data_IF_882476000005
#
_entry.id   IF_882476000005
#
_cell.length_a   1.000
_cell.length_b   1.000
_cell.length_c   1.000
_cell.angle_alpha   90.00
_cell.angle_beta   90.00
_cell.angle_gamma   90.00
#
_symmetry.space_group_name_H-M   'P 1'
#
loop_
_entity.id
_entity.type
_entity.pdbx_description
1 polymer ?
#
# COMPACT_ATOMS: atom_id res chain seq x y z
N UNK A 1 3.18 12.12 -11.38
CA UNK A 1 2.49 10.31 -10.86
C UNK A 1 0.97 11.06 -10.67
N UNK A 2 -0.21 10.12 -11.36
CA UNK A 2 -1.36 9.82 -11.42
C UNK A 2 -1.75 9.15 -10.35
N UNK A 3 -3.32 9.66 -9.69
CA UNK A 3 -4.26 8.83 -8.98
C UNK A 3 -5.17 7.77 -10.16
N UNK A 4 -4.67 6.39 -10.13
CA UNK A 4 -5.40 5.82 -11.29
C UNK A 4 -6.80 5.12 -10.57
N UNK A 5 -6.88 5.11 -9.30
CA UNK A 5 -8.05 4.57 -8.62
C UNK A 5 -7.81 4.98 -6.90
N UNK A 6 -8.94 5.63 -6.61
CA UNK A 6 -9.04 5.65 -4.55
C UNK A 6 -9.96 4.45 -4.31
N UNK A 7 -9.27 3.69 -3.40
CA UNK A 7 -9.46 2.65 -2.67
C UNK A 7 -9.83 2.77 -1.23
N UNK A 8 -11.27 2.45 -0.41
CA UNK A 8 -11.58 2.29 0.65
C UNK A 8 -12.37 1.11 1.34
N UNK A 9 -11.73 0.82 2.59
CA UNK A 9 -12.81 -0.62 3.05
C UNK A 9 -13.07 -0.12 4.23
N UNK A 10 -14.44 -0.95 5.27
CA UNK A 10 -14.45 -0.80 6.11
C UNK A 10 -13.89 -1.87 7.01
N UNK A 11 -13.63 -2.16 8.22
CA UNK A 11 -13.19 -3.10 8.80
C UNK A 11 -14.24 -4.16 8.77
N UNK A 12 -13.57 -5.35 8.34
CA UNK A 12 -14.30 -6.80 8.16
C UNK A 12 -13.45 -7.76 8.66
N UNK A 13 -13.92 -8.97 8.81
CA UNK A 13 -13.03 -10.28 9.20
C UNK A 13 -12.11 -10.99 7.95
N UNK A 14 -10.87 -11.23 8.28
CA UNK A 14 -10.10 -12.12 7.83
C UNK A 14 -10.23 -13.27 8.65
N UNK A 15 -10.54 -14.29 7.43
CA UNK A 15 -10.44 -15.98 7.86
C UNK A 15 -8.87 -16.46 8.13
N UNK A 16 -7.91 -16.51 9.04
CA UNK A 16 -6.84 -17.31 8.52
C UNK A 16 -6.99 -19.08 9.20
N UNK A 17 -6.50 -20.26 8.08
CA UNK A 17 -6.63 -21.15 8.61
C UNK A 17 -5.31 -21.75 8.75
N UNK A 18 -4.84 -21.09 10.05
CA UNK A 18 -3.17 -21.20 10.00
C UNK A 18 -3.02 -22.30 11.36
N UNK A 19 -4.48 -22.62 11.68
CA UNK A 19 -4.58 -23.06 13.56
C UNK A 19 -5.99 -23.87 13.17
N UNK A 20 -5.94 -25.37 14.39
CA UNK A 20 -7.27 -26.10 14.56
C UNK A 20 -8.32 -24.86 15.06
N UNK A 21 -9.14 -24.80 13.85
CA UNK A 21 -10.20 -24.01 14.41
C UNK A 21 -10.39 -22.40 13.57
N UNK A 22 -9.15 -22.33 13.23
CA UNK A 22 -9.36 -20.84 12.17
C UNK A 22 -9.47 -19.87 13.40
N UNK A 23 -8.81 -18.44 13.03
CA UNK A 23 -8.78 -17.11 13.65
C UNK A 23 -9.25 -16.45 12.67
N UNK A 24 -10.51 -15.01 12.93
CA UNK A 24 -10.64 -14.39 12.48
C UNK A 24 -9.72 -12.80 12.72
N UNK A 25 -9.02 -12.39 11.84
CA UNK A 25 -8.79 -11.83 12.63
C UNK A 25 -9.38 -10.41 11.60
N UNK A 26 -9.51 -8.83 12.51
CA UNK A 26 -10.19 -7.92 11.99
C UNK A 26 -9.22 -7.13 11.28
N UNK A 27 -9.75 -6.25 10.06
CA UNK A 27 -8.86 -6.09 8.65
C UNK A 27 -9.56 -4.96 8.05
N UNK A 28 -9.06 -3.93 7.80
CA UNK A 28 -9.05 -3.45 6.07
C UNK A 28 -8.99 -3.10 5.00
N UNK A 29 -7.61 -4.64 5.05
CA UNK A 29 -7.69 -4.88 3.55
C UNK A 29 -8.10 -5.06 2.77
N UNK A 30 -9.43 -5.39 2.60
CA UNK A 30 -10.36 -5.68 1.35
C UNK A 30 -10.57 -4.22 0.65
N UNK A 31 -9.80 -3.66 0.03
CA UNK A 31 -10.26 -2.43 -0.31
C UNK A 31 -11.00 -2.30 -1.72
N UNK A 32 -11.88 -1.70 -2.09
CA UNK A 32 -12.59 -1.38 -3.41
C UNK A 32 -12.58 -0.02 -4.01
N UNK A 33 -12.70 0.01 -5.16
CA UNK A 33 -12.23 1.46 -5.81
C UNK A 33 -13.62 2.30 -5.34
N UNK A 34 -13.47 3.26 -5.57
CA UNK A 34 -14.82 4.16 -5.15
C UNK A 34 -14.48 5.16 -5.96
N UNK A 35 -15.92 6.05 -6.72
CA UNK A 35 -16.54 6.75 -7.80
C UNK A 35 -16.34 8.39 -7.06
N UNK A 36 -15.55 8.88 -7.99
CA UNK A 36 -16.14 10.77 -7.18
C UNK A 36 -14.80 10.93 -6.42
N UNK A 37 -15.09 12.31 -6.04
CA UNK A 37 -14.46 12.88 -4.94
C UNK A 37 -14.32 12.85 -3.36
N UNK A 38 -13.20 11.84 -3.25
CA UNK A 38 -12.78 11.26 -1.62
C UNK A 38 -12.27 12.45 -1.01
N UNK A 39 -13.00 13.01 0.76
CA UNK A 39 -12.55 13.91 1.02
C UNK A 39 -11.09 12.86 2.35
N UNK A 40 -10.19 13.88 2.01
CA UNK A 40 -8.72 12.96 2.74
C UNK A 40 -8.43 14.10 4.59
N UNK A 41 -9.02 13.17 5.21
CA UNK A 41 -8.62 13.96 6.99
C UNK A 41 -7.21 13.45 7.55
N UNK A 42 -6.80 13.85 8.79
CA UNK A 42 -5.20 13.75 9.26
C UNK A 42 -5.17 11.95 9.43
N UNK A 43 -6.21 11.06 9.56
CA UNK A 43 -6.03 10.04 9.87
C UNK A 43 -6.45 8.85 8.74
N UNK A 44 -6.59 9.45 7.19
CA UNK A 44 -6.66 8.95 6.02
C UNK A 44 -7.97 9.15 5.31
N UNK A 45 -8.59 8.49 4.26
CA UNK A 45 -9.70 8.63 3.55
C UNK A 45 -11.14 8.60 3.76
N UNK A 46 -12.06 9.12 3.95
CA UNK A 46 -13.65 9.24 4.10
C UNK A 46 -14.03 7.85 3.49
N UNK A 47 -14.95 7.05 4.87
CA UNK A 47 -15.13 6.00 3.73
C UNK A 47 -13.72 4.54 4.42
N UNK A 48 -13.00 5.30 4.51
CA UNK A 48 -11.97 3.84 4.94
C UNK A 48 -11.68 4.17 6.59
N UNK A 49 -11.36 2.85 6.58
CA UNK A 49 -11.10 2.31 8.11
C UNK A 49 -9.66 1.94 7.79
N UNK A 50 -9.24 1.84 9.36
CA UNK A 50 -7.74 1.19 9.91
C UNK A 50 -8.19 0.23 11.33
N UNK A 51 -8.01 -0.99 11.00
CA UNK A 51 -8.64 -1.99 11.80
C UNK A 51 -7.40 -2.07 12.97
N UNK A 52 -6.29 -1.44 12.95
CA UNK A 52 -5.55 -1.75 13.81
C UNK A 52 -4.45 -0.18 13.33
N UNK A 53 -4.40 0.76 14.60
CA UNK A 53 -3.97 1.90 14.54
C UNK A 53 -2.26 2.36 14.80
N UNK A 54 -1.81 1.00 15.83
CA UNK A 54 -0.90 0.77 16.19
C UNK A 54 0.24 0.18 15.66
N UNK A 55 -0.36 -0.65 14.52
CA UNK A 55 0.74 -1.58 13.84
C UNK A 55 0.58 -1.13 12.27
N UNK A 56 -0.59 -0.97 11.77
CA UNK A 56 -1.41 -0.82 10.14
C UNK A 56 -2.09 0.70 10.18
N UNK A 57 -1.84 1.37 10.84
CA UNK A 57 -2.41 2.74 10.96
C UNK A 57 -1.90 3.91 11.19
N UNK A 58 -2.48 5.08 12.23
CA UNK A 58 -2.07 6.24 12.33
C UNK A 58 -1.90 7.68 11.62
N UNK A 59 -1.53 8.45 12.03
CA UNK A 59 -1.00 9.48 11.25
C UNK A 59 0.35 9.11 10.28
N UNK A 60 0.96 8.44 10.27
CA UNK A 60 2.03 8.44 9.72
C UNK A 60 1.54 7.44 8.61
N UNK A 61 0.66 6.77 8.86
CA UNK A 61 0.80 5.75 7.86
C UNK A 61 -1.18 5.93 7.39
N UNK A 62 -1.47 7.14 7.15
CA UNK A 62 -2.94 7.63 6.77
C UNK A 62 -3.37 6.95 5.60
N UNK A 63 -2.54 7.10 4.67
CA UNK A 63 -2.62 6.94 3.32
C UNK A 63 -1.81 5.43 2.51
N UNK A 64 -1.99 4.30 2.24
CA UNK A 64 -1.02 3.83 1.44
C UNK A 64 -1.35 3.85 -0.26
N UNK A 65 -0.20 4.28 -0.57
CA UNK A 65 0.06 4.19 -2.23
C UNK A 65 0.38 3.22 -2.77
N UNK A 66 0.38 2.53 -3.91
CA UNK A 66 1.20 1.65 -4.46
C UNK A 66 0.87 1.69 -5.97
N UNK A 67 2.28 1.51 -6.55
CA UNK A 67 2.23 1.55 -7.69
C UNK A 67 1.26 0.25 -8.71
N UNK A 68 1.07 0.85 -9.93
CA UNK A 68 0.45 0.02 -10.80
C UNK A 68 1.10 -0.57 -11.75
N UNK A 69 2.22 -0.55 -11.57
CA UNK A 69 3.18 -0.65 -13.18
C UNK A 69 3.62 -1.83 -12.47
N UNK A 70 3.25 -2.51 -10.97
CA UNK A 70 4.03 -3.79 -10.47
C UNK A 70 2.44 -4.87 -10.09
N UNK A 71 1.37 -4.59 -10.86
CA UNK A 71 0.36 -5.11 -10.73
C UNK A 71 0.56 -6.50 -11.49
N UNK A 72 1.27 -6.15 -12.85
CA UNK A 72 1.95 -7.38 -13.73
C UNK A 72 2.78 -8.21 -12.88
N UNK A 73 3.61 -7.78 -11.72
CA UNK A 73 4.21 -8.84 -11.28
C UNK A 73 3.38 -10.02 -10.29
N UNK A 74 2.51 -9.14 -9.54
CA UNK A 74 1.59 -10.18 -8.72
C UNK A 74 0.27 -10.93 -9.68
N UNK A 75 0.20 -10.76 -10.81
CA UNK A 75 -0.74 -11.02 -11.47
C UNK A 75 0.17 -12.45 -12.06
N UNK A 76 1.08 -12.36 -12.63
CA UNK A 76 1.96 -13.01 -12.89
C UNK A 76 2.34 -14.53 -11.48
N UNK A 77 2.59 -13.96 -10.89
CA UNK A 77 2.46 -14.95 -9.45
C UNK A 77 1.08 -15.44 -9.12
N UNK A 78 0.11 -15.41 -9.37
CA UNK A 78 -1.01 -15.75 -9.09
C UNK A 78 -1.46 -16.81 -10.44
N UNK A 79 -1.00 -16.86 -11.38
CA UNK A 79 -1.29 -17.57 -12.33
C UNK A 79 -0.11 -18.59 -12.23
N UNK A 80 1.67 -18.44 -12.38
CA UNK A 80 1.87 -19.46 -11.33
C UNK A 80 1.65 -20.10 -9.93
N UNK A 81 0.67 -19.72 -9.20
CA UNK A 81 0.07 -20.27 -8.15
C UNK A 81 -1.52 -21.02 -8.28
N UNK A 82 -1.74 -20.94 -9.62
CA UNK A 82 -2.87 -21.93 -10.31
C UNK A 82 -3.99 -21.19 -10.03
N UNK A 83 -4.42 -19.74 -9.69
CA UNK A 83 -5.09 -18.81 -9.27
C UNK A 83 -5.76 -17.63 -10.41
N UNK A 84 -5.71 -18.16 -11.66
CA UNK A 84 -6.14 -17.68 -12.76
C UNK A 84 -6.00 -16.91 -13.14
N UNK A 85 -6.25 -15.68 -14.59
CA UNK A 85 -5.78 -14.79 -15.43
C UNK A 85 -6.48 -13.77 -14.93
N UNK A 86 -7.69 -13.67 -13.79
CA UNK A 86 -8.40 -12.59 -14.10
C UNK A 86 -7.71 -11.16 -13.63
N UNK A 87 -7.66 -9.97 -14.42
CA UNK A 87 -7.30 -9.42 -13.97
C UNK A 87 -7.17 -8.61 -12.17
N UNK A 88 -6.18 -8.48 -11.88
CA UNK A 88 -6.03 -7.21 -10.39
C UNK A 88 -7.28 -6.02 -10.37
N UNK A 89 -8.27 -6.71 -9.54
CA UNK A 89 -8.69 -5.34 -9.36
C UNK A 89 -7.80 -4.12 -8.38
N UNK A 90 -8.28 -2.77 -8.96
CA UNK A 90 -7.54 -1.98 -7.81
C UNK A 90 -7.96 -2.05 -6.62
N UNK A 91 -6.80 -1.74 -5.40
CA UNK A 91 -7.10 -1.82 -4.17
C UNK A 91 -6.96 -3.38 -3.72
N UNK A 92 -6.02 -4.03 -4.13
CA UNK A 92 -5.50 -5.44 -4.38
C UNK A 92 -4.71 -5.87 -3.64
N UNK A 93 -3.90 -4.96 -3.40
CA UNK A 93 -2.42 -5.09 -2.53
C UNK A 93 -2.92 -4.56 -0.64
N UNK A 94 -4.51 -4.10 -0.91
CA UNK A 94 -4.79 -3.72 0.72
C UNK A 94 -4.69 -1.77 0.61
N UNK A 95 -3.91 -1.34 -0.66
CA UNK A 95 -3.62 0.24 -0.90
C UNK A 95 -5.08 1.04 -1.02
N UNK A 96 -4.73 2.28 -0.75
CA UNK A 96 -5.94 3.17 -0.38
C UNK A 96 -6.02 4.09 -2.10
N UNK A 97 -4.92 4.01 -2.52
CA UNK A 97 -3.90 5.26 -4.25
C UNK A 97 -3.48 3.72 -4.84
N UNK A 98 -3.72 3.25 -6.28
CA UNK A 98 -3.60 3.30 -6.73
C UNK A 98 -2.89 3.42 -8.03
N UNK A 99 -1.62 4.07 -7.63
CA UNK A 99 -1.45 5.54 -8.93
C UNK A 99 -0.18 4.71 -9.80
N UNK A 100 -0.41 5.89 -10.30
CA UNK A 100 1.16 5.63 -11.93
C UNK A 100 1.94 6.38 -12.24
N UNK A 101 3.24 6.60 -12.06
CA UNK A 101 4.63 7.36 -12.29
C UNK A 101 4.85 7.51 -11.77
N UNK A 102 5.14 7.20 -9.82
CA UNK A 102 5.87 7.34 -8.79
C UNK A 102 6.31 5.83 -8.42
N UNK A 103 7.28 5.02 -8.73
CA UNK A 103 8.01 4.05 -8.24
C UNK A 103 8.73 4.39 -6.76
N UNK A 104 9.27 3.07 -6.11
CA UNK A 104 9.61 3.52 -5.10
C UNK A 104 11.29 3.88 -5.30
N UNK A 105 12.20 3.72 -5.96
CA UNK A 105 13.27 4.67 -6.73
C UNK A 105 13.76 5.81 -6.66
N UNK A 106 11.74 6.47 -7.38
CA UNK A 106 12.05 7.72 -7.28
C UNK A 106 11.04 8.44 -6.28
N UNK A 107 10.89 7.87 -5.48
CA UNK A 107 9.99 8.45 -3.73
C UNK A 107 10.97 7.87 -2.84
N UNK A 108 10.91 9.51 -2.10
CA UNK A 108 12.10 9.90 -1.03
C UNK A 108 11.25 10.17 0.28
N UNK A 109 11.61 9.63 1.27
CA UNK A 109 10.68 10.09 2.99
C UNK A 109 10.97 11.67 3.18
N UNK A 110 9.63 12.06 3.06
CA UNK A 110 9.84 13.76 3.32
C UNK A 110 9.37 14.22 1.81
N UNK A 111 9.14 13.78 0.66
CA UNK A 111 8.64 14.22 -0.41
C UNK A 111 7.17 14.17 -0.24
N UNK A 112 6.71 15.62 -0.79
CA UNK A 112 5.38 16.03 -0.44
C UNK A 112 4.64 16.01 -2.07
N UNK A 113 3.83 15.35 -1.90
CA UNK A 113 2.48 15.48 -2.90
C UNK A 113 1.57 16.44 -3.10
N UNK A 114 0.85 17.25 -4.15
CA UNK A 114 0.04 17.93 -4.03
C UNK A 114 -0.37 16.86 -4.62
N UNK A 115 -1.79 16.71 -4.02
CA UNK A 115 -3.11 15.39 -4.85
C UNK A 115 -4.39 16.84 -4.81
N UNK A 116 -5.10 16.96 -5.65
CA UNK A 116 -6.29 17.79 -5.62
C UNK A 116 -5.90 18.61 -4.41
N UNK A 117 -6.85 19.26 -3.79
CA UNK A 117 -6.92 19.79 -3.00
C UNK A 117 -5.88 19.65 -1.10
N UNK A 118 -5.13 18.67 -1.18
CA UNK A 118 -4.76 17.74 -0.16
C UNK A 118 -3.30 17.86 -0.32
N UNK A 119 -2.75 18.13 0.36
CA UNK A 119 -0.75 18.09 0.72
C UNK A 119 -0.95 17.05 1.74
N UNK A 120 -0.24 16.02 0.88
CA UNK A 120 0.58 14.87 1.38
C UNK A 120 1.78 14.67 1.36
N UNK A 121 2.29 13.81 2.64
CA UNK A 121 4.20 13.30 2.48
C UNK A 121 4.39 12.24 2.82
N UNK A 122 5.66 11.74 1.91
CA UNK A 122 6.02 10.58 2.27
C UNK A 122 6.61 10.12 3.28
N UNK A 123 5.60 9.27 4.51
CA UNK A 123 6.53 9.10 5.82
C UNK A 123 7.28 7.64 5.98
N UNK A 124 6.82 6.61 5.37
CA UNK A 124 7.16 5.63 5.60
C UNK A 124 6.97 4.52 4.30
N UNK A 125 7.96 3.47 4.53
CA UNK A 125 7.69 2.09 3.38
C UNK A 125 6.76 1.40 4.34
N UNK A 126 6.10 0.42 3.35
CA UNK A 126 4.94 -0.50 3.53
C UNK A 126 5.87 -1.88 3.89
N UNK A 127 5.51 -2.15 5.34
CA UNK A 127 5.92 -3.43 5.87
C UNK A 127 5.48 -4.46 5.60
N UNK A 128 5.19 -5.39 4.76
CA UNK A 128 4.25 -6.54 4.44
C UNK A 128 3.55 -7.95 5.85
N UNK A 129 2.67 -7.90 5.91
CA UNK A 129 2.27 -8.88 6.55
C UNK A 129 1.76 -10.37 6.24
N UNK A 130 1.42 -10.93 7.04
CA UNK A 130 0.07 -12.38 6.78
C UNK A 130 -0.70 -11.86 6.17
N UNK A 131 -1.27 -10.93 5.98
CA UNK A 131 -2.62 -10.44 6.14
C UNK A 131 -2.47 -10.59 4.42
N UNK A 132 -1.79 -9.87 3.83
CA UNK A 132 -1.43 -10.28 2.66
C UNK A 132 -1.47 -11.14 1.81
N UNK A 133 -0.77 -12.31 2.81
CA UNK A 133 -0.37 -13.73 1.67
C UNK A 133 -2.45 -14.15 1.91
N UNK A 134 -3.27 -13.92 2.74
CA UNK A 134 -4.40 -14.97 2.41
C UNK A 134 -5.26 -13.72 1.39
N UNK A 135 -4.47 -11.99 1.78
CA UNK A 135 -5.72 -11.22 0.63
C UNK A 135 -5.83 -12.11 -0.63
N UNK A 136 -4.42 -12.08 -1.40
CA UNK A 136 -3.73 -12.46 -2.57
C UNK A 136 -4.00 -14.23 -2.78
N UNK A 137 -4.03 -14.74 -1.53
CA UNK A 137 -4.08 -16.28 -1.73
C UNK A 137 -3.25 -16.73 -2.23
N UNK A 138 -1.74 -16.47 -2.30
CA UNK A 138 -0.63 -16.59 -1.86
C UNK A 138 0.07 -16.51 -0.99
N UNK A 139 0.47 -18.27 -0.69
CA UNK A 139 0.83 -18.60 1.10
C UNK A 139 2.23 -17.56 1.25
N UNK A 140 2.94 -17.29 0.38
CA UNK A 140 4.34 -16.19 0.83
C UNK A 140 4.59 -14.91 0.05
N UNK A 141 2.81 -14.44 0.06
CA UNK A 141 2.99 -13.00 -0.74
C UNK A 141 3.53 -11.45 -0.04
N UNK A 142 3.74 -12.01 1.24
CA UNK A 142 4.68 -10.85 1.71
C UNK A 142 5.68 -11.05 1.77
N UNK A 143 6.34 -11.96 1.85
CA UNK A 143 7.45 -12.62 1.29
C UNK A 143 7.93 -12.16 -0.18
N UNK A 144 7.21 -12.43 -0.95
CA UNK A 144 7.15 -11.84 -2.55
C UNK A 144 7.66 -10.26 -2.32
N UNK A 145 7.03 -9.63 -2.13
CA UNK A 145 6.62 -8.03 -2.08
C UNK A 145 8.17 -7.43 -1.08
N UNK A 146 8.59 -8.15 -0.36
CA UNK A 146 9.86 -7.88 0.48
C UNK A 146 11.02 -8.20 -0.58
N UNK A 147 11.07 -9.53 -1.19
CA UNK A 147 11.97 -9.43 -2.14
C UNK A 147 12.10 -8.51 -3.35
N UNK A 148 11.20 -8.61 -3.85
CA UNK A 148 10.95 -7.35 -5.36
C UNK A 148 11.19 -6.26 -4.91
N UNK A 149 11.01 -5.55 -3.41
CA UNK A 149 10.79 -4.58 -3.03
C UNK A 149 9.83 -3.61 -4.02
N UNK A 150 8.92 -4.04 -3.87
CA UNK A 150 7.35 -3.32 -4.28
C UNK A 150 6.74 -3.22 -3.42
N UNK A 151 6.79 -2.31 -2.65
CA UNK A 151 5.99 -2.13 -1.42
C UNK A 151 5.09 -1.16 -1.39
N UNK A 152 5.45 0.13 -2.50
CA UNK A 152 4.91 1.38 -1.83
C UNK A 152 5.21 1.69 -0.84
N UNK A 153 4.64 2.67 -0.42
CA UNK A 153 4.82 3.63 0.48
C UNK A 153 3.50 4.32 0.99
N UNK A 154 3.45 4.53 2.27
CA UNK A 154 2.24 5.19 3.23
C UNK A 154 2.58 7.02 2.94
N UNK A 155 1.88 7.57 3.11
CA UNK A 155 1.43 9.52 3.29
C UNK A 155 0.88 9.46 4.62
N UNK A 156 1.25 10.45 4.83
CA UNK A 156 0.88 11.05 6.11
C UNK A 156 0.05 12.92 5.56
N UNK A 157 -0.70 13.17 6.33
CA UNK A 157 -1.68 14.18 5.27
C UNK A 157 -1.23 15.66 6.26
N UNK A 158 -0.51 16.34 5.39
CA UNK A 158 -0.22 17.57 6.00
C UNK A 158 -1.20 18.49 5.92
N UNK A 159 -1.83 18.92 4.95
CA UNK A 159 -2.99 19.31 5.10
C UNK A 159 -4.20 18.46 4.19
N UNK A 160 -5.43 18.75 5.02
CA UNK A 160 -6.40 17.88 4.32
C UNK A 160 -7.25 18.43 3.11
N UNK A 161 -8.06 17.50 2.68
CA UNK A 161 -8.50 17.92 1.53
C UNK A 161 -9.53 16.98 0.54
N UNK A 162 -9.62 17.23 -0.65
CA UNK A 162 -10.48 16.15 -1.33
C UNK A 162 -9.46 15.60 -2.37
N UNK A 163 -9.53 14.14 -2.82
CA UNK A 163 -8.72 13.96 -3.67
C UNK A 163 -9.84 12.63 -4.81
N UNK A 164 -9.49 12.69 -5.84
CA UNK A 164 -10.00 11.67 -7.25
C UNK A 164 -9.84 11.11 -8.10
N UNK A 165 -10.18 10.00 -8.44
CA UNK A 165 -9.34 9.18 -9.76
C UNK A 165 -9.28 10.34 -10.55
N UNK A 166 -8.26 10.30 -11.21
CA UNK A 166 -7.73 11.26 -12.55
C UNK A 166 -6.62 12.42 -11.79
N UNK A 167 -6.58 12.98 -10.65
CA UNK A 167 -5.73 13.44 -10.29
C UNK A 167 -4.48 13.65 -10.71
N UNK A 168 -3.73 14.27 -10.93
CA UNK A 168 -1.87 14.45 -11.25
C UNK A 168 -1.51 15.26 -9.65
N UNK A 169 -0.78 14.24 -9.12
CA UNK A 169 0.28 14.83 -8.33
C UNK A 169 1.35 15.60 -8.63
N UNK A 170 1.83 16.81 -7.88
CA UNK A 170 2.64 17.62 -7.92
C UNK A 170 3.68 17.06 -6.92
N UNK A 171 4.59 16.72 -7.16
CA UNK A 171 6.08 16.11 -6.37
C UNK A 171 6.67 17.23 -5.73
N UNK A 172 6.46 17.52 -5.33
CA UNK A 172 7.67 18.66 -4.34
C UNK A 172 8.64 18.16 -3.33
N UNK A 173 9.89 18.07 -4.22
CA UNK A 173 11.29 16.97 -3.47
C UNK A 173 11.36 17.69 -1.77
N UNK A 174 11.97 16.43 -0.97
CA UNK A 174 12.01 16.66 0.53
C UNK A 174 13.57 16.61 0.57
N UNK A 175 14.10 16.46 1.56
CA UNK A 175 15.29 16.27 1.79
C UNK A 175 16.03 15.05 1.01
N UNK A 176 15.63 14.22 0.62
CA UNK A 176 16.11 13.29 -0.51
C UNK A 176 17.46 12.26 0.33
N UNK A 177 17.27 12.03 1.26
CA UNK A 177 18.04 11.40 2.57
C UNK A 177 18.48 10.07 2.09
N UNK A 178 16.76 9.32 1.85
CA UNK A 178 16.44 8.05 1.55
C UNK A 178 15.29 7.77 1.02
N UNK A 179 15.64 6.82 -0.22
CA UNK A 179 14.66 6.77 -1.35
C UNK A 179 13.94 5.25 -0.40
N UNK A 180 12.17 4.82 -0.87
CA UNK A 180 11.93 3.89 -0.15
C UNK A 180 12.37 2.56 -0.66
N UNK A 181 13.00 2.65 -2.36
CA UNK A 181 13.80 1.29 -2.77
C UNK A 181 15.34 1.23 -1.89
N UNK A 182 15.76 2.11 -1.18
CA UNK A 182 17.04 2.12 -0.43
C UNK A 182 16.97 1.09 1.03
N UNK A 183 15.49 2.45 1.33
CA UNK A 183 15.12 1.19 2.73
C UNK A 183 14.51 0.20 2.27
N UNK A 184 13.84 -0.19 1.19
CA UNK A 184 13.95 -1.97 1.21
C UNK A 184 15.31 -2.90 0.66
N UNK A 185 16.09 -2.12 0.46
CA UNK A 185 17.29 -3.19 0.29
C UNK A 185 18.01 -3.28 1.73
N UNK A 186 18.12 -1.93 2.56
CA UNK A 186 18.43 -2.37 3.70
C UNK A 186 17.95 -3.37 4.44
N UNK A 187 16.91 -3.61 4.44
CA UNK A 187 15.64 -4.08 5.44
C UNK A 187 16.12 -5.66 4.79
N UNK A 188 16.38 -5.99 3.20
CA UNK A 188 16.97 -7.35 2.94
C UNK A 188 17.82 -7.95 3.33
N UNK A 189 18.93 -6.93 3.57
CA UNK A 189 20.14 -7.25 3.87
C UNK A 189 20.57 -7.37 5.35
N UNK A 190 19.53 -6.73 6.43
CA UNK A 190 19.65 -7.20 7.85
C UNK A 190 18.67 -8.49 8.08
N UNK A 191 17.78 -8.54 7.06
CA UNK A 191 16.80 -9.84 7.58
C UNK A 191 17.97 -11.74 7.00
N UNK A 192 18.68 -11.22 6.12
CA UNK A 192 19.65 -12.44 5.39
C UNK A 192 21.01 -12.51 6.31
N UNK A 193 20.70 -13.08 7.92
CA UNK A 193 21.78 -13.64 8.76
C UNK A 193 22.90 -14.84 7.56
N UNK A 194 23.96 -14.31 7.50
CA UNK A 194 25.12 -15.14 6.46
C UNK A 194 24.45 -16.39 6.98
N UNK A 195 24.26 -17.10 6.29
CA UNK A 195 24.01 -18.77 6.24
C UNK A 195 25.07 -19.19 5.62
N UNK A 196 26.34 -18.91 6.00
CA UNK A 196 27.57 -20.13 6.29
C UNK A 196 27.98 -20.99 7.15
#
# INVERSE_FOLDING_TARGET
>A
MEIISVNVARVGALFTPAAPGGHQVATAIHKQAVSGPVAVGRLGLEGDAQADRRLHGGPGKAVYAYALEHYAFWQEQRRLAGKGDAPLAHGALGENLTVQGLLEDACWIGDRLALGTALLEVSEVRTPCFKLNVKMGLPHAARLMDQSGYTGFYLRVLQPGTIAAGDMATVQPGPRTLSIAQINAGRRTTRQPDLF
#
